data_IF_502565546857
#
_entry.id   IF_502565546857
#
_cell.length_a   1.000
_cell.length_b   1.000
_cell.length_c   1.000
_cell.angle_alpha   90.00
_cell.angle_beta   90.00
_cell.angle_gamma   90.00
#
_symmetry.space_group_name_H-M   'P 1'
#
loop_
_entity.id
_entity.type
_entity.pdbx_description
1 polymer ?
#
# COMPACT_ATOMS: atom_id res chain seq x y z
N UNK A 1 3.42 -10.23 32.95
CA UNK A 1 4.03 -10.91 31.35
C UNK A 1 2.27 -10.85 31.47
N UNK A 2 2.07 -10.21 30.10
CA UNK A 2 0.77 -10.34 29.11
C UNK A 2 0.79 -11.20 28.20
N UNK A 3 0.74 -12.80 28.51
CA UNK A 3 0.71 -13.64 27.68
C UNK A 3 -0.91 -13.91 26.51
N UNK A 4 -0.62 -12.60 26.01
CA UNK A 4 -2.02 -12.30 25.20
C UNK A 4 -2.21 -12.71 24.20
N UNK A 5 -0.85 -12.90 23.45
CA UNK A 5 -0.91 -13.08 22.03
C UNK A 5 0.38 -14.36 22.06
N UNK A 6 0.71 -15.01 21.46
CA UNK A 6 2.22 -16.21 20.90
C UNK A 6 2.90 -14.92 20.35
N UNK A 7 3.81 -15.08 20.40
CA UNK A 7 4.95 -13.89 19.80
C UNK A 7 5.86 -14.86 18.59
N UNK A 8 5.68 -16.02 18.56
CA UNK A 8 6.43 -16.92 17.52
C UNK A 8 5.97 -18.17 17.07
N UNK A 9 5.80 -18.67 16.01
CA UNK A 9 5.43 -19.65 15.63
C UNK A 9 4.55 -19.58 14.40
N UNK A 10 3.47 -20.96 13.92
CA UNK A 10 2.90 -20.55 12.72
C UNK A 10 1.55 -21.38 12.70
N UNK A 11 0.95 -22.01 14.33
CA UNK A 11 -0.05 -23.05 14.23
C UNK A 11 -1.16 -22.43 14.33
N UNK A 12 -1.91 -21.06 14.46
CA UNK A 12 -2.60 -20.49 14.60
C UNK A 12 -2.94 -18.96 14.18
N UNK A 13 -4.33 -18.96 13.81
CA UNK A 13 -4.68 -17.47 13.33
C UNK A 13 -3.87 -16.36 14.61
N UNK A 14 -3.94 -16.41 15.94
CA UNK A 14 -3.43 -15.33 16.45
C UNK A 14 -1.97 -15.24 16.18
N UNK A 15 -1.24 -15.95 15.60
CA UNK A 15 -0.34 -15.69 15.92
C UNK A 15 -0.15 -14.55 14.77
N UNK A 16 -0.53 -14.57 13.81
CA UNK A 16 -0.67 -13.68 12.50
C UNK A 16 -1.21 -12.47 12.64
N UNK A 17 -2.09 -11.90 14.12
CA UNK A 17 -2.38 -10.89 14.54
C UNK A 17 -1.21 -9.98 15.02
N UNK A 18 0.03 -9.82 15.51
CA UNK A 18 1.29 -9.44 16.05
C UNK A 18 2.01 -8.93 14.73
N UNK A 19 2.31 -9.87 13.54
CA UNK A 19 2.56 -9.61 12.22
C UNK A 19 2.10 -8.34 11.60
N UNK A 20 1.27 -8.65 11.47
CA UNK A 20 0.12 -7.35 10.37
C UNK A 20 -0.25 -6.48 11.58
N UNK A 21 -0.37 -7.02 12.47
CA UNK A 21 -0.81 -5.09 13.09
C UNK A 21 0.77 -4.38 12.41
N UNK A 22 2.10 -4.93 13.12
CA UNK A 22 3.32 -4.36 13.01
C UNK A 22 3.48 -3.43 11.20
N UNK A 23 3.66 -4.47 10.44
CA UNK A 23 3.19 -3.85 8.74
C UNK A 23 1.87 -2.73 8.84
N UNK A 24 0.67 -3.02 9.69
CA UNK A 24 -0.31 -2.18 9.13
C UNK A 24 0.53 -0.94 9.57
N UNK A 25 0.80 -0.68 11.01
CA UNK A 25 1.18 0.44 11.47
C UNK A 25 2.48 1.60 10.64
N UNK A 26 3.24 0.89 10.24
CA UNK A 26 4.14 1.61 9.41
C UNK A 26 2.87 2.29 8.26
N UNK A 27 2.40 1.39 7.44
CA UNK A 27 1.74 1.92 6.14
C UNK A 27 0.86 2.70 6.51
N UNK A 28 -0.31 2.65 7.46
CA UNK A 28 -1.20 3.79 8.32
C UNK A 28 -0.82 4.93 8.27
N UNK A 29 0.45 5.28 8.82
CA UNK A 29 1.47 6.12 8.73
C UNK A 29 1.55 7.03 7.58
N UNK A 30 2.04 6.47 6.68
CA UNK A 30 1.91 6.74 4.91
C UNK A 30 0.99 7.02 4.51
N UNK A 31 -0.04 6.18 4.41
CA UNK A 31 -1.80 7.07 3.84
C UNK A 31 -1.97 7.96 4.56
N UNK A 32 -2.23 8.11 6.01
CA UNK A 32 -3.25 9.12 6.48
C UNK A 32 -2.07 10.79 5.84
N UNK A 33 -0.73 10.87 6.15
CA UNK A 33 -0.17 11.73 5.51
C UNK A 33 -0.24 11.98 3.95
N UNK A 34 -0.31 10.88 2.85
CA UNK A 34 -0.89 10.90 1.69
C UNK A 34 -2.58 11.84 1.57
N UNK A 35 -3.08 10.90 2.12
CA UNK A 35 -4.58 11.28 2.22
C UNK A 35 -4.23 12.86 2.67
N UNK A 36 -3.86 13.22 3.45
CA UNK A 36 -4.33 14.38 3.54
C UNK A 36 -3.26 15.52 2.75
N UNK A 37 -2.05 15.36 2.25
CA UNK A 37 -1.80 16.19 0.86
C UNK A 37 -1.96 16.31 0.33
N UNK A 38 -3.01 14.94 -0.36
CA UNK A 38 -3.64 15.02 -1.28
C UNK A 38 -5.06 16.07 -1.17
N UNK A 39 -5.78 15.95 -0.09
CA UNK A 39 -7.24 16.58 0.58
C UNK A 39 -6.56 18.39 0.33
N UNK A 40 -5.25 18.72 1.05
CA UNK A 40 -4.99 20.13 0.78
C UNK A 40 -4.90 20.67 -0.50
N UNK A 41 -4.09 19.69 -1.35
CA UNK A 41 -4.35 20.29 -2.94
C UNK A 41 -5.33 20.47 -3.42
N UNK A 42 -6.38 19.38 -3.54
CA UNK A 42 -7.63 19.65 -4.03
C UNK A 42 -8.44 20.59 -3.22
N UNK A 43 -7.99 21.18 -1.92
CA UNK A 43 -8.67 22.15 -1.77
C UNK A 43 -8.19 23.72 -2.47
N UNK A 44 -7.14 23.61 -3.19
CA UNK A 44 -7.18 24.81 -3.91
C UNK A 44 -6.91 24.93 -4.98
N UNK A 45 -7.84 23.53 -5.55
CA UNK A 45 -8.29 23.80 -7.05
C UNK A 45 -9.83 24.66 -7.21
N UNK A 46 -9.76 25.13 -7.91
CA UNK A 46 -10.68 25.91 -8.94
C UNK A 46 -12.42 25.19 -8.28
N UNK A 47 -13.36 23.94 -8.56
CA UNK A 47 -13.81 23.69 -8.57
C UNK A 47 -14.33 23.61 -7.04
N UNK A 48 -13.36 24.04 -5.63
CA UNK A 48 -13.57 24.27 -3.99
C UNK A 48 -14.25 25.40 -4.48
N UNK A 49 -13.24 26.43 -5.36
CA UNK A 49 -13.95 27.90 -4.69
C UNK A 49 -15.29 28.24 -5.98
N UNK A 50 -15.63 27.53 -6.66
CA UNK A 50 -16.89 27.41 -7.53
C UNK A 50 -17.65 26.96 -6.22
N UNK A 51 -17.80 25.84 -6.14
CA UNK A 51 -18.44 25.33 -4.39
C UNK A 51 -18.69 26.12 -3.53
N UNK A 52 -17.56 27.03 -3.17
CA UNK A 52 -18.12 28.31 -1.81
C UNK A 52 -18.65 29.19 -2.46
N UNK A 53 -18.70 29.58 -3.75
CA UNK A 53 -19.34 30.94 -4.54
C UNK A 53 -20.42 30.38 -4.24
N UNK A 54 -21.31 29.28 -4.65
CA UNK A 54 -22.39 28.53 -4.82
C UNK A 54 -23.54 28.56 -3.41
N UNK A 55 -22.59 28.63 -2.38
CA UNK A 55 -22.87 28.59 -1.09
C UNK A 55 -23.13 27.36 -0.18
N UNK A 56 -22.71 26.66 -0.59
CA UNK A 56 -22.57 25.31 -0.56
C UNK A 56 -21.78 25.09 0.62
N UNK A 57 -22.36 24.39 2.05
CA UNK A 57 -22.07 24.19 3.70
C UNK A 57 -20.85 23.61 3.51
N UNK A 58 -19.29 23.87 4.21
CA UNK A 58 -18.03 23.64 3.92
C UNK A 58 -17.89 22.19 4.23
N UNK A 59 -18.46 21.66 4.61
CA UNK A 59 -18.56 19.72 5.19
C UNK A 59 -18.90 19.16 3.68
N UNK A 60 -19.84 19.56 3.24
CA UNK A 60 -20.29 18.82 2.00
C UNK A 60 -19.02 18.95 1.09
N UNK A 61 -18.55 19.96 0.65
CA UNK A 61 -17.48 20.25 -0.22
C UNK A 61 -16.66 19.44 0.25
N UNK A 62 -16.12 19.17 1.86
CA UNK A 62 -14.93 18.58 1.92
C UNK A 62 -15.04 17.13 1.68
N UNK A 63 -16.42 16.84 1.95
CA UNK A 63 -16.88 15.09 2.27
C UNK A 63 -17.07 14.88 0.59
N UNK A 64 -17.64 15.18 0.42
CA UNK A 64 -18.78 14.88 -1.51
C UNK A 64 -17.55 15.70 -2.20
N UNK A 65 -16.92 16.15 -2.35
CA UNK A 65 -16.09 16.49 -3.64
C UNK A 65 -14.55 16.43 -3.31
N UNK A 66 -13.99 17.21 -2.21
CA UNK A 66 -12.22 16.94 -1.64
C UNK A 66 -11.82 15.62 -1.35
N UNK A 67 -12.70 15.21 -0.31
CA UNK A 67 -12.61 13.68 -0.04
C UNK A 67 -12.22 12.53 -1.04
N UNK A 68 -13.52 12.54 -2.21
CA UNK A 68 -13.92 11.89 -2.86
C UNK A 68 -12.83 11.61 -3.96
N UNK A 69 -12.45 12.44 -4.34
CA UNK A 69 -11.37 13.42 -5.60
C UNK A 69 -9.90 12.69 -5.12
N UNK A 70 -9.93 12.95 -3.78
CA UNK A 70 -8.52 12.16 -2.80
C UNK A 70 -8.44 10.88 -2.36
N UNK A 71 -9.34 10.51 -2.32
CA UNK A 71 -9.49 8.95 -2.18
C UNK A 71 -9.29 7.90 -3.73
N UNK A 72 -9.62 8.66 -4.66
CA UNK A 72 -9.29 7.73 -6.22
C UNK A 72 -7.62 7.71 -6.23
N UNK A 73 -6.71 8.67 -5.72
CA UNK A 73 -5.46 9.01 -6.03
C UNK A 73 -4.61 8.03 -4.93
N UNK A 74 -5.69 7.58 -3.70
CA UNK A 74 -4.87 7.10 -2.49
C UNK A 74 -5.12 5.67 -2.45
N UNK A 75 -6.77 4.97 -3.56
CA UNK A 75 -6.78 3.48 -4.15
C UNK A 75 -5.37 3.20 -4.92
N UNK A 76 -5.29 4.12 -5.82
CA UNK A 76 -4.08 4.09 -6.90
C UNK A 76 -2.51 3.48 -6.03
N UNK A 77 -2.03 4.53 -5.02
CA UNK A 77 -1.23 4.46 -4.35
C UNK A 77 -1.09 3.03 -3.12
N UNK A 78 -2.52 2.60 -2.62
CA UNK A 78 -2.39 1.46 -2.38
C UNK A 78 -1.89 0.56 -2.75
N UNK A 79 -2.30 0.42 -4.01
CA UNK A 79 -2.63 -1.00 -5.10
C UNK A 79 -1.01 -0.94 -5.37
N UNK A 80 -0.41 0.41 -5.68
CA UNK A 80 1.51 0.12 -6.14
C UNK A 80 2.06 -0.10 -4.61
N UNK A 81 1.81 0.03 -3.58
CA UNK A 81 2.24 -0.38 -2.44
C UNK A 81 2.49 -2.27 -2.27
N UNK A 82 1.38 -2.61 -2.59
CA UNK A 82 1.38 -3.95 -2.71
C UNK A 82 2.45 -4.87 -3.09
N UNK A 83 3.64 -4.65 -4.10
CA UNK A 83 4.55 -5.28 -4.55
C UNK A 83 5.62 -5.07 -3.03
N UNK A 84 6.07 -3.95 -2.97
CA UNK A 84 6.46 -3.46 -1.63
C UNK A 84 6.25 -4.35 -0.45
N UNK A 85 4.90 -4.48 -0.38
CA UNK A 85 4.66 -5.34 1.28
C UNK A 85 4.82 -6.40 0.62
N UNK A 86 5.19 -7.23 -0.09
CA UNK A 86 5.18 -9.09 -0.41
C UNK A 86 6.93 -8.80 -0.23
N UNK A 87 7.50 -7.96 -0.81
CA UNK A 87 9.53 -7.91 -0.52
C UNK A 87 9.36 -7.03 0.97
N UNK A 88 8.61 -6.04 1.60
CA UNK A 88 9.06 -5.88 2.83
C UNK A 88 8.88 -6.33 4.21
N UNK A 89 8.26 -7.47 3.59
CA UNK A 89 7.94 -8.43 4.93
C UNK A 89 8.80 -9.61 5.23
N UNK A 90 9.81 -9.68 4.67
CA UNK A 90 10.84 -10.41 5.09
C UNK A 90 11.50 -10.15 6.42
N UNK A 91 11.69 -8.49 7.15
CA UNK A 91 12.18 -8.80 8.38
C UNK A 91 10.98 -8.80 9.54
N UNK A 92 10.06 -9.14 9.05
CA UNK A 92 8.56 -9.37 10.02
C UNK A 92 8.27 -10.60 10.13
N UNK A 93 8.48 -11.19 9.20
CA UNK A 93 8.82 -12.50 9.21
C UNK A 93 9.62 -13.56 9.80
N UNK A 94 10.89 -12.91 10.15
CA UNK A 94 12.33 -13.18 10.79
C UNK A 94 11.81 -13.36 12.09
N UNK A 95 11.41 -11.90 12.67
CA UNK A 95 11.12 -11.26 13.88
C UNK A 95 10.53 -12.26 14.45
N UNK A 96 8.94 -12.79 13.90
CA UNK A 96 8.26 -13.38 14.36
C UNK A 96 8.32 -14.59 14.09
N UNK A 97 9.51 -15.52 13.44
CA UNK A 97 9.84 -16.72 13.26
C UNK A 97 8.28 -17.51 11.81
N UNK A 98 8.16 -16.58 11.06
CA UNK A 98 6.70 -16.87 10.47
C UNK A 98 7.59 -17.46 9.11
N UNK A 99 6.90 -18.76 8.70
CA UNK A 99 7.27 -19.30 7.54
C UNK A 99 6.70 -18.44 6.01
N UNK A 100 7.59 -17.86 5.63
CA UNK A 100 7.34 -17.05 4.32
C UNK A 100 8.30 -17.03 3.06
N UNK A 101 8.09 -16.52 2.39
CA UNK A 101 8.80 -16.29 1.07
C UNK A 101 10.27 -15.81 1.83
N UNK A 102 10.67 -14.80 2.58
CA UNK A 102 11.53 -13.77 3.03
C UNK A 102 12.42 -14.81 3.61
N UNK A 103 11.84 -15.48 4.56
CA UNK A 103 12.39 -16.49 5.54
C UNK A 103 12.74 -17.74 5.12
N UNK A 104 12.51 -17.97 3.78
CA UNK A 104 13.04 -19.04 2.85
C UNK A 104 14.35 -18.07 2.04
N UNK A 105 14.34 -17.01 1.35
CA UNK A 105 15.44 -16.44 0.73
C UNK A 105 16.48 -15.83 1.59
N UNK A 106 16.21 -15.52 2.59
CA UNK A 106 17.53 -15.65 3.71
C UNK A 106 18.13 -16.84 4.50
N UNK A 107 17.22 -17.88 4.26
CA UNK A 107 17.91 -19.17 4.62
C UNK A 107 18.46 -20.18 3.53
N UNK A 108 18.31 -19.63 2.29
CA UNK A 108 19.10 -19.82 1.37
C UNK A 108 20.25 -19.09 0.91
N UNK A 109 20.18 -17.99 1.17
CA UNK A 109 21.29 -17.03 1.46
C UNK A 109 22.76 -17.89 2.25
N UNK A 110 21.94 -17.84 3.37
CA UNK A 110 23.11 -18.75 4.63
C UNK A 110 23.10 -19.75 3.95
N UNK A 111 22.31 -20.94 3.17
CA UNK A 111 23.13 -21.76 2.79
C UNK A 111 23.69 -21.91 1.40
N UNK A 112 23.89 -20.71 0.81
CA UNK A 112 24.56 -20.68 -0.31
C UNK A 112 23.74 -21.20 -1.63
N UNK A 113 22.21 -21.15 -1.21
CA UNK A 113 21.14 -22.33 -2.45
C UNK A 113 20.97 -20.66 -3.33
N UNK A 114 21.85 -20.54 -4.52
CA UNK A 114 21.75 -19.72 -5.83
C UNK A 114 20.92 -19.67 -6.64
N UNK A 115 20.50 -21.01 -6.71
CA UNK A 115 18.91 -21.74 -7.85
C UNK A 115 17.76 -20.73 -7.26
N UNK A 116 17.68 -21.17 -5.27
CA UNK A 116 16.33 -20.72 -4.99
C UNK A 116 16.82 -19.11 -4.36
N UNK A 117 18.01 -18.53 -4.46
CA UNK A 117 17.86 -17.07 -4.47
C UNK A 117 17.64 -16.45 -5.72
N UNK A 118 18.28 -17.19 -7.30
CA UNK A 118 17.78 -15.94 -8.52
C UNK A 118 16.22 -16.78 -8.72
N UNK A 119 15.40 -17.91 -8.25
CA UNK A 119 13.76 -18.27 -8.16
C UNK A 119 13.41 -16.74 -7.28
N UNK A 120 14.02 -16.81 -6.39
CA UNK A 120 13.28 -15.77 -5.33
C UNK A 120 13.16 -13.88 -5.79
N UNK A 121 14.30 -13.99 -6.44
CA UNK A 121 14.49 -12.47 -7.29
C UNK A 121 13.94 -12.66 -8.24
N UNK A 122 13.57 -13.34 -9.16
CA UNK A 122 13.22 -13.24 -10.50
C UNK A 122 11.30 -13.03 -10.20
N UNK A 123 10.72 -14.40 -8.96
CA UNK A 123 9.34 -14.25 -8.77
C UNK A 123 8.92 -12.85 -8.25
N UNK A 124 9.71 -12.17 -7.03
CA UNK A 124 9.53 -10.93 -6.70
C UNK A 124 9.21 -10.05 -8.14
N UNK A 125 10.40 -9.75 -9.29
CA UNK A 125 10.57 -9.20 -9.65
C UNK A 125 9.44 -8.65 -11.05
N UNK A 126 8.85 -10.54 -11.22
CA UNK A 126 7.66 -10.52 -11.99
C UNK A 126 6.54 -10.06 -11.40
N UNK A 127 6.37 -10.25 -10.09
CA UNK A 127 5.32 -9.59 -9.52
C UNK A 127 5.40 -8.31 -9.19
N UNK A 128 6.23 -7.45 -9.27
CA UNK A 128 6.78 -6.24 -8.81
C UNK A 128 5.87 -5.65 -10.34
N UNK A 129 6.69 -6.11 -11.58
CA UNK A 129 6.54 -5.52 -12.99
C UNK A 129 4.65 -5.92 -13.26
N UNK A 130 4.24 -6.57 -12.68
CA UNK A 130 2.50 -7.03 -13.32
C UNK A 130 1.77 -6.44 -12.52
N UNK A 131 2.19 -6.32 -11.01
CA UNK A 131 1.68 -5.24 -10.34
C UNK A 131 1.54 -4.23 -10.71
N UNK A 132 2.44 -3.52 -10.89
CA UNK A 132 2.61 -1.79 -11.32
C UNK A 132 1.96 -1.78 -12.86
N UNK A 133 2.05 -2.54 -13.82
CA UNK A 133 1.58 -2.35 -14.79
C UNK A 133 -0.23 -2.75 -14.83
N UNK A 134 -0.72 -3.45 -13.68
CA UNK A 134 -1.99 -3.60 -13.72
C UNK A 134 -2.75 -2.16 -12.97
N UNK A 135 -1.80 -1.88 -11.85
CA UNK A 135 -2.18 -0.34 -11.26
C UNK A 135 -2.20 0.65 -12.71
N UNK A 136 -0.90 0.99 -13.39
CA UNK A 136 -0.94 1.48 -14.34
C UNK A 136 -2.18 1.96 -15.03
N UNK A 137 -2.52 0.87 -15.76
CA UNK A 137 -3.68 0.52 -16.32
C UNK A 137 -5.07 1.22 -15.73
N UNK A 138 -5.27 0.38 -14.42
CA UNK A 138 -6.04 1.34 -13.59
C UNK A 138 -6.01 2.67 -13.35
N UNK A 139 -5.28 3.30 -13.31
CA UNK A 139 -4.96 4.45 -12.74
C UNK A 139 -5.16 5.55 -14.50
N UNK A 140 -4.94 4.64 -15.58
CA UNK A 140 -5.08 5.64 -16.65
C UNK A 140 -6.70 5.59 -17.33
N UNK A 141 -7.00 4.14 -16.86
CA UNK A 141 -8.73 4.22 -17.15
C UNK A 141 -9.50 4.93 -16.24
N UNK A 142 -9.00 5.35 -14.97
CA UNK A 142 -10.05 5.74 -13.74
C UNK A 142 -9.70 6.84 -13.62
N UNK A 143 -8.82 7.67 -14.44
CA UNK A 143 -8.51 9.35 -14.54
C UNK A 143 -8.70 9.83 -15.72
N UNK A 144 -9.83 10.40 -16.30
CA UNK A 144 -10.05 10.98 -17.18
C UNK A 144 -9.66 12.27 -17.59
N UNK A 145 -8.62 12.72 -16.78
CA UNK A 145 -7.96 13.74 -16.95
C UNK A 145 -6.82 13.44 -17.90
N UNK A 146 -5.88 12.35 -17.61
CA UNK A 146 -5.01 11.90 -18.17
C UNK A 146 -5.07 11.41 -19.92
N UNK A 147 -6.32 11.42 -19.97
CA UNK A 147 -6.77 11.46 -21.59
C UNK A 147 -7.14 12.72 -22.16
N UNK A 148 -6.67 13.79 -21.57
CA UNK A 148 -6.97 15.40 -22.53
C UNK A 148 -5.25 15.30 -22.52
N UNK A 149 -4.32 15.14 -21.96
CA UNK A 149 -2.78 16.10 -22.02
C UNK A 149 -2.50 14.49 -23.22
N UNK A 150 -2.34 13.74 -24.04
CA UNK A 150 -2.65 12.56 -25.18
C UNK A 150 -2.81 12.92 -26.25
N UNK A 151 -4.23 13.71 -26.95
CA UNK A 151 -4.40 14.10 -27.87
C UNK A 151 -4.07 15.50 -28.38
#
# INVERSE_FOLDING_TARGET
KLDLLPTSGNGTLKHLILPSFTVSLSYISTYIRLIRNNMLENMKQDYVLYANVRGLPSRNILVKHILKNSMHTCIVAIGMSIPQLISGTIVVENVFAWPGLGTLCISSIFNRDYPVIQTYVLLIGVLFVVFNLVFDILQTVSDPRMRKEGA
#
